data_IF_817172538017
#
_entry.id   IF_817172538017
#
_cell.length_a   1.000
_cell.length_b   1.000
_cell.length_c   1.000
_cell.angle_alpha   90.00
_cell.angle_beta   90.00
_cell.angle_gamma   90.00
#
_symmetry.space_group_name_H-M   'P 1'
#
loop_
_entity.id
_entity.type
_entity.pdbx_description
1 polymer ?
#
# COMPACT_ATOMS: atom_id res chain seq x y z
N UNK A 1 -41.47 -68.70 -12.61
CA UNK A 1 -40.39 -67.82 -11.59
C UNK A 1 -39.91 -67.17 -13.24
N UNK A 2 -39.77 -66.11 -12.74
CA UNK A 2 -39.02 -64.82 -13.30
C UNK A 2 -38.18 -64.57 -13.37
N UNK A 3 -37.05 -64.86 -14.62
CA UNK A 3 -35.48 -64.75 -14.63
C UNK A 3 -35.14 -63.97 -14.84
N UNK A 4 -34.69 -62.45 -13.99
CA UNK A 4 -34.43 -61.30 -14.00
C UNK A 4 -32.90 -61.49 -14.37
N UNK A 5 -32.45 -61.07 -16.00
CA UNK A 5 -31.26 -60.80 -16.32
C UNK A 5 -30.74 -59.66 -16.24
N UNK A 6 -29.80 -59.72 -15.49
CA UNK A 6 -28.76 -58.07 -15.26
C UNK A 6 -27.53 -58.22 -16.41
N UNK A 7 -28.25 -57.10 -16.91
CA UNK A 7 -26.92 -56.57 -17.97
C UNK A 7 -26.14 -55.45 -17.54
N UNK A 8 -25.14 -56.24 -17.43
CA UNK A 8 -23.62 -55.16 -17.15
C UNK A 8 -23.59 -54.52 -17.94
N UNK A 9 -22.70 -53.15 -17.92
CA UNK A 9 -22.05 -52.33 -18.49
C UNK A 9 -20.73 -52.60 -18.82
N UNK A 10 -19.65 -51.94 -19.75
CA UNK A 10 -18.35 -52.01 -19.44
C UNK A 10 -17.87 -51.33 -18.71
N UNK A 11 -16.44 -51.55 -18.71
CA UNK A 11 -15.76 -50.49 -17.31
C UNK A 11 -15.69 -49.72 -18.22
N UNK A 12 -15.32 -48.31 -17.16
CA UNK A 12 -14.95 -47.07 -17.99
C UNK A 12 -13.54 -47.28 -18.40
N UNK A 13 -12.75 -46.39 -18.85
CA UNK A 13 -11.33 -45.74 -18.99
C UNK A 13 -10.57 -45.42 -17.51
N UNK A 14 -9.88 -45.80 -17.26
CA UNK A 14 -8.94 -45.80 -16.19
C UNK A 14 -8.24 -44.28 -16.27
N UNK A 15 -8.79 -43.31 -14.67
CA UNK A 15 -8.82 -41.66 -14.39
C UNK A 15 -7.66 -42.40 -13.42
N UNK A 16 -6.14 -41.87 -13.46
CA UNK A 16 -5.29 -41.29 -12.62
C UNK A 16 -5.43 -39.95 -11.46
N UNK A 17 -5.84 -40.51 -10.22
CA UNK A 17 -6.03 -39.04 -9.17
C UNK A 17 -4.78 -39.39 -8.85
N UNK A 18 -4.01 -37.61 -8.41
CA UNK A 18 -3.09 -37.02 -8.64
C UNK A 18 -3.11 -36.80 -6.83
N UNK A 19 -2.63 -37.26 -5.79
CA UNK A 19 -2.99 -36.39 -4.56
C UNK A 19 -1.91 -35.95 -4.19
N UNK A 20 -1.46 -34.24 -3.80
CA UNK A 20 -0.75 -33.46 -3.48
C UNK A 20 -0.71 -33.61 -1.77
N UNK A 21 0.45 -33.46 -1.37
CA UNK A 21 0.20 -33.44 0.31
C UNK A 21 0.53 -32.02 0.25
N UNK A 22 0.64 -31.27 -0.28
CA UNK A 22 1.15 -29.51 0.10
C UNK A 22 -0.53 -29.40 0.19
N UNK A 23 -0.79 -28.44 1.12
CA UNK A 23 -2.13 -26.89 0.91
C UNK A 23 -1.94 -26.11 0.17
N UNK A 24 -2.61 -26.54 -0.85
CA UNK A 24 -2.82 -24.98 -2.04
C UNK A 24 -2.82 -23.61 -1.24
N UNK A 25 -2.10 -22.61 -1.65
CA UNK A 25 -2.32 -21.34 -0.88
C UNK A 25 -2.75 -19.99 -2.04
N UNK A 26 -4.30 -19.54 -1.54
CA UNK A 26 -4.60 -18.58 -2.86
C UNK A 26 -3.79 -17.38 -2.82
N UNK A 27 -3.94 -16.89 -4.14
CA UNK A 27 -3.03 -15.23 -4.34
C UNK A 27 -4.30 -14.42 -4.13
N UNK A 28 -4.33 -13.54 -2.89
CA UNK A 28 -4.92 -12.16 -2.42
C UNK A 28 -4.85 -10.70 -3.43
N UNK A 29 -5.74 -10.25 -3.93
CA UNK A 29 -5.54 -9.09 -4.96
C UNK A 29 -6.38 -8.65 -4.34
N UNK A 30 -5.95 -7.16 -4.68
CA UNK A 30 -7.10 -6.24 -3.89
C UNK A 30 -6.48 -4.39 -4.77
N UNK A 31 -8.05 -3.79 -4.81
CA UNK A 31 -7.81 -2.59 -5.91
C UNK A 31 -8.93 -1.59 -5.14
N UNK A 32 -8.98 -0.40 -4.80
CA UNK A 32 -6.90 0.25 -5.38
C UNK A 32 -6.70 -0.32 -4.42
N UNK A 33 -5.15 0.04 -4.23
CA UNK A 33 -4.08 -0.30 -3.05
C UNK A 33 -4.11 1.44 -2.26
N UNK A 34 -4.34 2.23 -2.74
CA UNK A 34 -4.33 3.54 -1.79
C UNK A 34 -6.23 3.80 -1.82
N UNK A 35 -6.73 3.79 -1.05
CA UNK A 35 -7.78 4.42 -0.23
C UNK A 35 -8.30 6.03 -0.42
N UNK A 36 -9.18 5.55 -1.17
CA UNK A 36 -10.03 7.12 -2.05
C UNK A 36 -11.21 6.97 -0.99
N UNK A 37 -11.36 7.95 0.11
CA UNK A 37 -12.72 8.25 0.97
C UNK A 37 -14.12 8.15 0.10
N UNK A 38 -14.57 7.45 -0.10
CA UNK A 38 -16.23 6.88 -0.64
C UNK A 38 -15.83 5.91 -1.89
N UNK A 39 -14.55 5.33 -1.70
CA UNK A 39 -14.48 4.37 -2.66
C UNK A 39 -14.10 3.12 -1.72
N UNK A 40 -14.70 1.89 -2.81
CA UNK A 40 -14.70 0.80 -2.03
C UNK A 40 -13.48 0.18 -2.31
N UNK A 41 -13.02 -0.80 -1.39
CA UNK A 41 -12.10 -1.74 -1.48
C UNK A 41 -12.55 -3.07 -2.69
N UNK A 42 -12.21 -3.42 -3.45
CA UNK A 42 -12.78 -5.16 -3.88
C UNK A 42 -11.71 -5.86 -3.34
N UNK A 43 -11.64 -7.17 -2.85
CA UNK A 43 -10.48 -8.26 -2.63
C UNK A 43 -11.05 -8.92 -3.69
N UNK A 44 -10.17 -9.94 -4.32
CA UNK A 44 -10.49 -11.05 -5.16
C UNK A 44 -9.31 -11.86 -4.94
N UNK A 45 -10.07 -13.26 -4.50
CA UNK A 45 -9.37 -14.41 -4.05
C UNK A 45 -8.94 -15.67 -5.14
N UNK A 46 -8.00 -15.57 -5.82
CA UNK A 46 -7.58 -16.43 -7.05
C UNK A 46 -7.22 -18.17 -6.25
N UNK A 47 -7.76 -18.95 -6.97
CA UNK A 47 -6.84 -20.49 -6.05
C UNK A 47 -6.98 -20.92 -7.38
N UNK A 48 -6.19 -22.04 -7.14
CA UNK A 48 -6.02 -23.27 -8.71
C UNK A 48 -7.05 -24.05 -8.71
N UNK A 49 -7.69 -24.11 -10.02
CA UNK A 49 -8.46 -24.65 -10.44
C UNK A 49 -10.01 -23.67 -9.96
N UNK A 50 -10.78 -22.83 -10.51
CA UNK A 50 -11.60 -22.15 -9.81
C UNK A 50 -12.83 -22.91 -10.00
N UNK A 51 -12.85 -23.58 -10.76
CA UNK A 51 -14.16 -24.22 -11.17
C UNK A 51 -14.65 -25.81 -10.58
N UNK A 52 -13.88 -25.59 -9.44
CA UNK A 52 -13.53 -26.49 -8.14
C UNK A 52 -14.78 -26.56 -7.30
N UNK A 53 -15.01 -25.69 -7.43
CA UNK A 53 -16.50 -25.56 -5.96
C UNK A 53 -16.33 -24.82 -4.75
N UNK A 54 -15.16 -24.01 -4.96
CA UNK A 54 -14.71 -22.93 -3.57
C UNK A 54 -15.62 -22.27 -2.35
N UNK A 55 -15.36 -22.15 -1.59
CA UNK A 55 -16.18 -21.59 -0.72
C UNK A 55 -14.80 -20.71 -0.22
N UNK A 56 -15.21 -19.11 -0.07
CA UNK A 56 -13.92 -18.06 0.36
C UNK A 56 -14.39 -17.86 1.56
N UNK A 57 -13.86 -17.25 2.33
CA UNK A 57 -13.48 -16.96 3.24
C UNK A 57 -12.82 -15.59 3.54
N UNK A 58 -12.89 -14.73 4.18
CA UNK A 58 -12.33 -13.19 3.86
C UNK A 58 -11.47 -12.63 5.41
N UNK A 59 -10.75 -12.34 5.77
CA UNK A 59 -10.17 -12.08 6.91
C UNK A 59 -9.47 -10.65 7.02
N UNK A 60 -9.44 -9.93 8.27
CA UNK A 60 -8.57 -8.68 8.17
C UNK A 60 -7.12 -9.19 9.17
N UNK A 61 -6.41 -8.88 8.79
CA UNK A 61 -4.80 -8.65 9.26
C UNK A 61 -4.72 -7.93 10.76
N UNK A 62 -4.62 -8.04 11.83
CA UNK A 62 -4.21 -7.62 12.65
C UNK A 62 -2.79 -7.85 13.22
N UNK A 63 -1.92 -6.56 13.18
CA UNK A 63 -0.88 -7.04 13.64
C UNK A 63 -0.50 -7.51 15.26
N UNK A 64 0.22 -8.62 15.44
CA UNK A 64 0.60 -8.68 16.44
C UNK A 64 2.09 -8.58 17.02
N UNK A 65 2.64 -7.52 17.56
CA UNK A 65 4.03 -7.04 17.95
C UNK A 65 4.56 -8.41 18.47
N UNK A 66 4.00 -9.20 19.03
CA UNK A 66 4.53 -10.83 19.76
C UNK A 66 5.02 -11.69 18.92
N UNK A 67 4.41 -12.04 17.80
CA UNK A 67 4.68 -12.87 17.12
C UNK A 67 4.93 -12.20 15.72
N UNK A 68 5.48 -13.26 15.26
CA UNK A 68 6.44 -12.98 13.54
C UNK A 68 5.36 -12.89 12.88
N UNK A 69 3.82 -13.28 12.90
CA UNK A 69 2.72 -13.35 12.15
C UNK A 69 1.53 -12.57 12.96
N UNK A 70 0.59 -12.13 11.78
CA UNK A 70 -0.64 -11.30 11.97
C UNK A 70 -1.80 -12.33 12.71
N UNK A 71 -2.46 -12.09 13.56
CA UNK A 71 -3.71 -12.82 13.86
C UNK A 71 -4.69 -12.36 12.60
N UNK A 72 -5.89 -13.24 12.84
CA UNK A 72 -6.51 -12.75 11.73
C UNK A 72 -8.26 -13.34 11.59
N UNK A 73 -8.81 -11.31 12.14
CA UNK A 73 -10.36 -11.84 12.23
C UNK A 73 -10.94 -11.88 11.34
N UNK A 74 -12.47 -12.79 11.35
CA UNK A 74 -13.49 -13.20 10.04
C UNK A 74 -14.26 -11.40 9.67
N UNK A 75 -14.26 -11.23 8.26
CA UNK A 75 -15.00 -9.90 8.07
C UNK A 75 -16.49 -10.04 7.88
N UNK A 76 -17.02 -9.39 8.00
CA UNK A 76 -18.55 -9.44 7.93
C UNK A 76 -19.52 -10.46 6.70
N UNK A 77 -20.68 -11.19 7.08
CA UNK A 77 -20.65 -11.77 5.82
C UNK A 77 -19.55 -12.62 5.19
N UNK A 78 -18.48 -12.75 5.50
CA UNK A 78 -17.04 -13.18 4.53
C UNK A 78 -16.95 -14.61 4.96
N UNK A 79 -18.04 -15.51 5.62
CA UNK A 79 -17.11 -16.51 5.55
C UNK A 79 -18.59 -17.63 4.31
N UNK A 80 -17.68 -18.48 3.77
CA UNK A 80 -18.29 -19.26 3.34
C UNK A 80 -18.95 -18.70 2.00
N UNK A 81 -18.51 -18.50 0.95
CA UNK A 81 -19.37 -17.59 0.41
C UNK A 81 -18.49 -18.49 -1.10
N UNK A 82 -19.40 -18.69 -2.05
CA UNK A 82 -19.22 -18.80 -3.32
C UNK A 82 -18.45 -18.01 -4.34
N UNK A 83 -18.21 -16.44 -3.98
CA UNK A 83 -17.83 -15.88 -4.59
C UNK A 83 -16.61 -15.34 -4.06
N UNK A 84 -15.60 -15.25 -5.12
CA UNK A 84 -14.11 -14.64 -5.33
C UNK A 84 -13.56 -14.06 -4.81
N UNK A 85 -14.77 -13.00 -4.83
CA UNK A 85 -14.63 -11.32 -4.47
C UNK A 85 -15.37 -10.36 -3.41
N UNK A 86 -14.83 -9.56 -2.74
CA UNK A 86 -15.78 -9.30 -1.50
C UNK A 86 -15.50 -8.35 -1.50
N UNK A 87 -16.35 -6.90 -1.68
CA UNK A 87 -16.17 -5.69 -1.40
C UNK A 87 -16.00 -4.54 0.02
N UNK A 88 -15.70 -4.13 0.35
CA UNK A 88 -15.15 -3.32 1.31
C UNK A 88 -15.43 -1.96 1.63
N UNK A 89 -17.20 -1.56 2.03
CA UNK A 89 -17.67 -0.35 1.83
C UNK A 89 -16.78 0.24 3.89
N UNK A 90 -16.66 1.43 3.22
CA UNK A 90 -15.91 2.75 4.40
C UNK A 90 -14.89 2.13 5.05
N UNK A 91 -14.14 1.64 3.99
CA UNK A 91 -12.39 1.57 4.80
C UNK A 91 -12.03 2.83 5.14
N UNK A 92 -11.44 3.48 5.82
CA UNK A 92 -10.86 4.86 5.99
C UNK A 92 -9.15 4.63 5.98
N UNK A 93 -8.77 3.91 7.05
CA UNK A 93 -7.30 3.70 7.32
C UNK A 93 -7.13 2.83 6.62
N UNK A 94 -5.36 2.80 6.69
CA UNK A 94 -4.40 1.57 6.55
C UNK A 94 -5.06 0.27 6.99
N UNK A 95 -5.01 -1.36 6.41
CA UNK A 95 -5.73 -2.52 6.45
C UNK A 95 -5.02 -3.48 5.77
N UNK A 96 -4.72 -4.34 6.37
CA UNK A 96 -4.47 -6.16 5.61
C UNK A 96 -5.62 -6.79 5.80
N UNK A 97 -5.20 -7.67 4.68
CA UNK A 97 -6.56 -8.49 4.44
C UNK A 97 -6.23 -9.63 3.91
N UNK A 98 -6.33 -10.78 3.92
CA UNK A 98 -6.08 -12.24 3.54
C UNK A 98 -6.93 -13.15 3.18
N UNK A 99 -6.86 -13.85 2.38
CA UNK A 99 -8.07 -15.19 2.02
C UNK A 99 -8.19 -16.20 2.01
N UNK A 100 -8.53 -16.73 2.44
CA UNK A 100 -8.66 -18.90 2.48
C UNK A 100 -10.06 -19.33 1.40
N UNK A 101 -9.68 -20.54 1.16
CA UNK A 101 -10.80 -21.24 0.76
C UNK A 101 -11.02 -22.19 1.27
N UNK A 102 -12.39 -22.91 0.82
CA UNK A 102 -12.85 -24.16 1.93
C UNK A 102 -13.08 -25.30 0.93
N UNK A 103 -13.17 -26.55 0.47
CA UNK A 103 -14.34 -27.28 -0.02
C UNK A 103 -13.85 -28.23 0.45
N UNK A 104 -15.06 -29.87 0.11
CA UNK A 104 -15.46 -30.92 0.81
C UNK A 104 -16.14 -30.85 1.52
N UNK A 105 -17.12 -32.11 2.13
CA UNK A 105 -17.44 -32.22 3.53
C UNK A 105 -16.90 -33.69 4.24
N UNK A 106 -16.09 -33.36 5.47
CA UNK A 106 -16.22 -32.45 5.44
C UNK A 106 -14.86 -30.82 5.17
N UNK A 107 -15.03 -29.70 5.34
CA UNK A 107 -14.36 -29.10 5.11
C UNK A 107 -13.20 -28.99 5.03
N UNK A 108 -12.17 -29.38 3.97
CA UNK A 108 -10.84 -29.36 3.77
C UNK A 108 -10.69 -27.69 3.31
N UNK A 109 -9.63 -26.41 3.91
CA UNK A 109 -9.20 -25.58 3.77
C UNK A 109 -7.88 -26.00 3.31
N UNK A 110 -7.68 -24.63 2.27
CA UNK A 110 -6.22 -24.25 2.18
C UNK A 110 -5.43 -23.29 2.99
N UNK A 111 -4.43 -23.07 2.78
CA UNK A 111 -3.66 -22.02 3.49
C UNK A 111 -4.26 -20.91 3.47
N UNK A 112 -3.67 -19.46 4.28
CA UNK A 112 -4.06 -18.28 4.18
C UNK A 112 -3.00 -17.89 3.46
N UNK A 113 -3.75 -17.10 2.18
CA UNK A 113 -2.94 -15.98 1.26
C UNK A 113 -1.90 -15.24 1.87
N UNK A 114 -0.67 -15.00 0.79
CA UNK A 114 0.00 -13.75 1.54
C UNK A 114 -0.96 -12.48 1.68
N UNK A 115 -0.51 -12.11 3.09
CA UNK A 115 -1.60 -10.31 2.96
C UNK A 115 -1.06 -9.12 1.83
N UNK A 116 -2.14 -9.02 1.84
CA UNK A 116 -2.15 -7.66 1.08
C UNK A 116 -3.06 -6.29 2.04
N UNK A 117 -2.31 -5.20 1.60
CA UNK A 117 -2.75 -3.87 2.34
C UNK A 117 -3.02 -2.77 1.51
N UNK A 118 -3.95 -2.30 1.94
CA UNK A 118 -4.76 -1.08 1.61
C UNK A 118 -3.93 0.28 2.41
N UNK A 119 -3.82 1.38 1.66
CA UNK A 119 -3.25 2.05 2.51
C UNK A 119 -3.71 3.64 2.43
N UNK A 120 -4.14 3.88 3.65
CA UNK A 120 -4.29 5.47 3.58
C UNK A 120 -3.41 6.44 4.39
N UNK A 121 -2.94 7.47 3.23
CA UNK A 121 -1.95 8.95 3.49
C UNK A 121 -2.62 9.21 4.95
N UNK A 122 -4.06 9.12 5.26
CA UNK A 122 -4.67 10.27 6.45
C UNK A 122 -4.13 10.09 8.09
N UNK A 123 -3.55 11.22 8.20
CA UNK A 123 -3.33 11.30 9.45
C UNK A 123 -4.21 11.59 10.53
N UNK A 124 -3.91 10.00 11.02
CA UNK A 124 -5.69 9.90 12.52
C UNK A 124 -5.00 9.85 13.87
N UNK A 125 -5.39 10.27 14.83
CA UNK A 125 -4.80 10.32 16.46
C UNK A 125 -4.46 8.97 16.64
N UNK A 126 -5.34 7.81 16.35
CA UNK A 126 -4.52 6.50 17.31
C UNK A 126 -2.98 6.20 16.32
N UNK A 127 -3.26 6.31 15.51
CA UNK A 127 -1.38 6.26 14.80
C UNK A 127 -1.21 6.83 13.79
N UNK A 128 0.04 7.67 13.60
CA UNK A 128 0.29 8.35 12.27
C UNK A 128 2.04 7.97 12.12
N UNK A 129 2.74 8.18 10.93
CA UNK A 129 3.71 8.14 10.74
C UNK A 129 4.37 9.38 10.06
N UNK A 130 5.70 9.54 10.77
CA UNK A 130 5.99 11.23 10.27
C UNK A 130 7.29 11.02 10.05
N UNK A 131 7.46 11.49 9.10
CA UNK A 131 8.79 11.75 7.92
C UNK A 131 9.58 12.72 8.44
N UNK A 132 10.70 12.36 8.81
CA UNK A 132 11.81 13.78 9.15
C UNK A 132 13.28 13.42 8.02
N UNK A 133 13.75 14.66 7.19
CA UNK A 133 12.74 15.83 6.48
C UNK A 133 11.75 15.24 6.09
N UNK A 134 10.75 16.40 5.99
CA UNK A 134 9.15 15.68 5.55
C UNK A 134 9.17 16.75 3.58
N UNK A 135 9.41 15.66 3.79
CA UNK A 135 9.47 15.12 2.24
C UNK A 135 9.44 13.74 1.18
N UNK A 136 9.04 13.53 0.48
CA UNK A 136 8.46 12.16 -0.15
C UNK A 136 9.54 11.98 -1.16
N UNK A 137 10.08 12.21 -1.57
CA UNK A 137 11.86 12.51 -2.54
C UNK A 137 12.62 12.22 -1.51
N UNK A 138 13.92 11.30 -1.49
CA UNK A 138 15.12 11.83 -0.57
C UNK A 138 16.52 11.01 -1.73
N UNK A 139 17.34 11.83 -1.86
CA UNK A 139 18.64 11.45 -2.28
C UNK A 139 19.64 10.39 -1.42
N UNK A 140 20.43 9.06 -2.12
CA UNK A 140 20.84 8.25 -1.77
C UNK A 140 21.57 8.32 -0.29
N UNK A 141 21.60 7.81 0.74
CA UNK A 141 22.29 7.99 1.58
C UNK A 141 21.88 9.57 2.04
N UNK A 142 20.62 10.04 2.48
CA UNK A 142 20.20 11.01 2.82
C UNK A 142 19.75 9.86 4.38
N UNK A 143 19.81 10.73 5.30
CA UNK A 143 19.08 10.21 6.71
C UNK A 143 17.80 10.58 7.10
N UNK A 144 17.38 9.79 7.39
CA UNK A 144 15.81 9.61 7.12
C UNK A 144 15.01 9.51 8.45
N UNK A 145 14.22 10.10 9.17
CA UNK A 145 13.37 9.62 10.70
C UNK A 145 12.29 8.96 10.34
N UNK A 146 11.90 7.93 10.44
CA UNK A 146 10.11 7.72 10.41
C UNK A 146 9.79 7.85 12.07
N UNK A 147 8.93 8.68 12.03
CA UNK A 147 8.52 8.30 13.70
C UNK A 147 6.82 8.11 13.99
N UNK A 148 6.97 7.06 14.52
CA UNK A 148 5.23 6.78 14.85
C UNK A 148 4.70 7.32 15.83
N UNK A 149 3.63 8.59 15.99
CA UNK A 149 2.99 8.75 17.14
C UNK A 149 1.24 8.05 17.31
N UNK A 150 1.48 8.43 18.18
CA UNK A 150 0.00 7.60 18.61
C UNK A 150 -0.22 7.34 20.20
N UNK A 151 -0.91 6.28 20.74
CA UNK A 151 -1.52 6.13 21.99
C UNK A 151 -0.63 5.32 22.52
N UNK A 152 0.70 4.61 22.10
CA UNK A 152 1.29 3.47 22.04
C UNK A 152 2.62 3.84 22.39
N UNK A 153 3.29 2.60 22.94
CA UNK A 153 4.68 2.69 22.90
C UNK A 153 5.82 1.53 21.96
N UNK A 154 5.10 0.68 21.54
CA UNK A 154 5.80 -0.22 21.02
C UNK A 154 4.86 -0.27 19.31
N UNK A 155 5.91 -0.01 18.84
CA UNK A 155 5.86 -0.41 17.52
C UNK A 155 6.63 -1.04 16.74
N UNK A 156 6.50 -1.33 15.11
CA UNK A 156 7.59 -1.78 14.27
C UNK A 156 7.30 -1.02 12.90
N UNK A 157 7.81 -0.20 12.30
CA UNK A 157 7.92 0.31 10.77
C UNK A 157 7.80 -0.82 10.27
N UNK A 158 6.99 -0.83 9.38
CA UNK A 158 6.41 -2.08 8.11
C UNK A 158 7.07 -0.94 6.94
N UNK A 159 7.62 -2.15 5.76
CA UNK A 159 7.88 -1.50 4.05
C UNK A 159 7.32 -2.49 3.13
N UNK A 160 7.04 -2.29 1.87
CA UNK A 160 6.85 -2.68 0.95
C UNK A 160 7.87 -2.17 -0.13
N UNK A 161 8.92 -2.56 -0.52
CA UNK A 161 9.80 -1.79 -1.83
C UNK A 161 9.09 -2.34 -2.60
N UNK A 162 9.38 -1.23 -3.77
CA UNK A 162 8.76 -1.38 -5.08
C UNK A 162 9.61 -1.89 -5.80
N UNK A 163 11.06 -2.65 -4.97
CA UNK A 163 11.72 -3.70 -5.98
C UNK A 163 11.36 -5.38 -5.97
N UNK A 164 10.30 -5.45 -4.47
CA UNK A 164 10.23 -6.58 -3.89
C UNK A 164 9.04 -6.88 -3.25
N UNK A 165 8.08 -6.68 -3.83
CA UNK A 165 6.29 -6.72 -3.02
C UNK A 165 6.21 -7.21 -2.01
N UNK A 166 7.07 -7.77 -1.56
CA UNK A 166 7.53 -8.85 0.16
C UNK A 166 7.66 -7.91 0.85
N UNK A 167 6.59 -7.87 1.83
CA UNK A 167 6.89 -6.87 3.04
C UNK A 167 7.21 -7.14 4.06
N UNK A 168 8.01 -6.24 4.86
CA UNK A 168 8.57 -6.66 5.96
C UNK A 168 8.42 -5.36 7.16
N UNK A 169 9.36 -5.86 8.13
CA UNK A 169 9.90 -4.71 9.34
C UNK A 169 11.02 -4.30 8.96
N UNK A 170 11.39 -2.91 9.19
CA UNK A 170 12.34 -2.08 8.62
C UNK A 170 12.98 -2.14 10.16
N UNK A 171 12.27 -2.09 10.88
CA UNK A 171 12.77 -1.40 12.41
C UNK A 171 11.56 -2.08 13.20
N UNK A 172 12.35 -2.60 14.66
CA UNK A 172 10.93 -3.23 15.63
C UNK A 172 11.79 -2.27 16.47
N UNK A 173 10.72 -1.44 17.40
CA UNK A 173 11.30 -1.09 18.59
C UNK A 173 10.35 -1.04 20.05
N UNK A 174 10.28 -1.56 20.43
CA UNK A 174 9.45 -1.88 22.21
C UNK A 174 9.59 -0.51 23.10
N UNK A 175 10.55 0.59 22.83
CA UNK A 175 11.05 1.63 23.81
C UNK A 175 11.20 2.96 22.33
N UNK A 176 10.47 3.84 22.70
CA UNK A 176 10.96 5.11 21.39
C UNK A 176 10.00 4.89 20.27
N UNK A 177 9.80 6.04 19.82
CA UNK A 177 8.75 5.89 18.36
C UNK A 177 9.32 6.46 17.08
N UNK A 178 11.00 6.28 16.98
CA UNK A 178 11.93 6.58 15.78
C UNK A 178 12.39 5.88 15.22
N UNK A 179 12.21 5.20 13.73
CA UNK A 179 13.43 4.43 13.32
C UNK A 179 14.14 5.17 12.19
N UNK A 180 15.48 5.14 12.46
CA UNK A 180 16.53 6.14 11.42
C UNK A 180 17.06 5.33 10.44
N UNK A 181 16.79 5.39 8.99
CA UNK A 181 17.37 4.96 8.14
C UNK A 181 18.46 5.47 6.62
N UNK A 182 19.33 5.32 6.63
CA UNK A 182 19.86 5.53 5.12
C UNK A 182 19.38 5.33 4.53
N UNK A 183 18.74 6.06 3.61
CA UNK A 183 18.18 5.95 1.91
C UNK A 183 19.39 5.02 0.92
N UNK A 184 18.63 3.91 0.49
CA UNK A 184 19.24 3.41 -1.05
C UNK A 184 18.34 3.25 -1.89
N UNK A 185 18.70 2.82 -3.26
CA UNK A 185 17.57 2.16 -4.21
C UNK A 185 16.99 1.58 -3.34
N UNK A 186 16.95 0.74 -3.08
CA UNK A 186 15.75 -0.42 -2.60
C UNK A 186 15.20 -0.15 -1.15
N UNK A 187 15.44 1.46 -0.82
CA UNK A 187 14.47 1.64 0.09
C UNK A 187 13.17 2.70 -0.53
N UNK A 188 13.25 2.38 -2.17
CA UNK A 188 12.13 3.10 -2.76
C UNK A 188 10.96 2.05 -2.19
N UNK A 189 9.86 2.75 -1.35
CA UNK A 189 8.21 1.98 -1.46
C UNK A 189 7.39 2.49 -0.30
N UNK A 190 6.25 1.88 -0.20
CA UNK A 190 5.90 2.12 0.91
C UNK A 190 5.94 2.10 2.46
N UNK A 191 5.90 3.00 3.43
CA UNK A 191 6.36 2.79 5.11
C UNK A 191 4.90 3.02 5.54
N UNK A 192 4.49 2.92 6.57
CA UNK A 192 3.75 2.46 7.65
C UNK A 192 4.29 2.03 8.76
N UNK A 193 3.44 2.12 10.21
CA UNK A 193 3.39 1.65 11.51
C UNK A 193 2.22 0.58 11.84
N UNK A 194 3.16 -0.50 12.44
CA UNK A 194 1.90 -1.08 13.01
C UNK A 194 1.80 -1.10 14.68
N UNK A 195 1.12 -1.27 15.43
CA UNK A 195 0.99 -0.88 16.79
C UNK A 195 1.04 -2.31 17.57
N UNK A 196 1.15 -2.37 18.80
CA UNK A 196 0.71 -3.52 19.66
C UNK A 196 -0.63 -3.64 19.89
N UNK A 197 -1.66 -2.54 19.60
CA UNK A 197 -2.81 -2.59 19.55
C UNK A 197 -3.55 -3.34 18.56
N UNK A 198 -2.49 -3.57 17.65
CA UNK A 198 -3.75 -4.13 16.04
C UNK A 198 -4.10 -2.93 15.54
N UNK A 199 -3.45 -1.80 15.32
CA UNK A 199 -3.62 -0.86 14.77
C UNK A 199 -2.55 -0.69 13.99
N UNK A 200 -2.93 -0.20 12.45
CA UNK A 200 -1.88 0.48 10.85
C UNK A 200 -2.02 1.98 11.06
N UNK A 201 -1.13 2.52 11.31
CA UNK A 201 -0.81 4.25 11.08
C UNK A 201 -0.93 4.51 9.75
N UNK A 202 -1.43 5.86 9.50
CA UNK A 202 -1.33 6.40 8.01
C UNK A 202 0.35 5.61 6.99
N UNK A 203 0.12 5.65 6.07
CA UNK A 203 1.40 4.97 4.86
C UNK A 203 2.08 6.40 3.75
N UNK A 204 3.25 6.27 3.86
CA UNK A 204 3.92 7.29 2.81
C UNK A 204 4.48 6.45 2.07
N UNK A 205 4.95 7.01 0.78
CA UNK A 205 5.70 6.79 -0.39
C UNK A 205 6.61 6.89 -0.48
N UNK A 206 7.91 6.82 0.10
CA UNK A 206 9.10 7.31 0.07
C UNK A 206 9.54 6.92 -1.60
N UNK A 207 10.32 7.70 -2.54
CA UNK A 207 11.38 7.74 -3.49
C UNK A 207 12.67 8.16 -2.99
N UNK A 208 13.68 7.16 -3.73
CA UNK A 208 14.77 7.21 -3.33
C UNK A 208 15.64 7.79 -4.64
N UNK A 209 16.45 9.30 -5.04
CA UNK A 209 16.90 9.20 -5.99
C UNK A 209 18.24 9.18 -5.93
N UNK A 210 18.66 8.23 -7.08
CA UNK A 210 20.13 7.17 -7.36
C UNK A 210 20.84 8.74 -7.90
N UNK A 211 20.52 9.59 -9.08
CA UNK A 211 21.37 10.37 -9.92
C UNK A 211 21.92 11.46 -9.52
N UNK A 212 23.00 11.31 -8.63
CA UNK A 212 23.78 11.96 -7.98
C UNK A 212 24.09 13.26 -8.42
N UNK A 213 23.54 14.22 -9.62
CA UNK A 213 23.08 14.85 -10.20
C UNK A 213 22.11 15.41 -10.53
N UNK A 214 21.10 14.62 -10.58
CA UNK A 214 19.00 14.66 -10.69
C UNK A 214 18.49 15.52 -9.68
N UNK A 215 17.83 16.63 -9.79
CA UNK A 215 16.65 17.20 -8.88
C UNK A 215 16.01 16.34 -8.16
N UNK A 216 15.67 16.41 -7.06
CA UNK A 216 14.30 15.89 -6.00
C UNK A 216 13.07 17.29 -6.12
N UNK A 217 12.54 16.62 -6.16
CA UNK A 217 10.96 17.52 -6.13
C UNK A 217 10.93 17.36 -4.25
N UNK A 218 10.73 18.65 -3.42
CA UNK A 218 10.76 18.40 -2.25
C UNK A 218 8.88 18.87 -2.12
N UNK A 219 8.43 17.80 -2.24
CA UNK A 219 6.93 18.04 -1.44
C UNK A 219 6.45 17.15 -0.42
N UNK A 220 5.84 18.04 0.97
CA UNK A 220 5.84 17.44 2.05
C UNK A 220 5.05 15.69 1.38
N UNK A 221 5.27 15.01 2.80
CA UNK A 221 4.77 13.47 2.93
C UNK A 221 3.47 13.30 3.20
N UNK A 222 2.95 14.36 3.67
CA UNK A 222 1.32 14.49 4.24
C UNK A 222 0.66 14.98 3.24
N UNK A 223 -0.53 14.46 3.07
CA UNK A 223 -2.22 15.31 2.46
C UNK A 223 -1.86 16.78 2.90
N UNK A 224 -2.16 17.49 1.77
CA UNK A 224 -2.48 19.04 1.97
C UNK A 224 -4.20 19.46 1.55
N UNK A 225 -4.29 20.30 2.71
CA UNK A 225 -6.16 20.56 2.39
C UNK A 225 -6.63 21.91 1.76
N UNK A 226 -7.88 21.93 1.51
CA UNK A 226 -7.95 22.94 0.42
C UNK A 226 -7.88 24.43 0.73
N UNK A 227 -7.35 25.37 -0.25
CA UNK A 227 -7.13 26.55 0.84
C UNK A 227 -5.87 26.54 1.34
N UNK A 228 -5.26 25.80 1.92
CA UNK A 228 -4.08 25.84 1.96
C UNK A 228 -2.67 26.37 1.20
N UNK A 229 -1.74 26.78 1.73
CA UNK A 229 -0.74 27.18 0.92
C UNK A 229 0.29 26.02 0.93
N UNK A 230 0.70 25.43 -0.19
CA UNK A 230 1.59 24.69 -0.45
C UNK A 230 2.87 25.74 -0.90
N UNK A 231 4.41 25.10 -0.87
CA UNK A 231 5.34 25.12 -1.85
C UNK A 231 5.87 23.85 -2.01
N UNK A 232 5.98 24.23 -3.28
CA UNK A 232 6.92 22.89 -4.06
C UNK A 232 8.25 23.76 -4.18
N UNK A 233 9.55 22.86 -3.87
CA UNK A 233 10.89 23.03 -4.17
C UNK A 233 11.40 22.36 -5.08
N UNK A 234 12.77 22.94 -5.88
CA UNK A 234 13.64 21.69 -6.77
C UNK A 234 14.84 22.10 -5.91
N UNK A 235 15.18 20.66 -5.40
CA UNK A 235 16.63 20.80 -4.96
C UNK A 235 17.47 19.78 -5.35
N UNK A 236 19.05 20.07 -5.40
CA UNK A 236 20.20 19.42 -5.67
C UNK A 236 20.97 18.66 -4.81
N UNK A 237 21.61 17.78 -4.84
CA UNK A 237 22.94 17.20 -3.39
C UNK A 237 23.43 18.61 -3.59
N UNK A 238 24.29 18.89 -4.62
CA UNK A 238 25.49 19.65 -3.98
C UNK A 238 25.67 21.37 -4.56
N UNK A 239 24.36 21.80 -5.12
CA UNK A 239 24.26 23.21 -5.33
C UNK A 239 22.87 23.59 -4.65
N UNK A 240 22.98 25.04 -3.33
CA UNK A 240 21.89 25.78 -3.59
C UNK A 240 21.50 26.45 -4.12
N UNK A 241 21.81 26.87 -5.45
CA UNK A 241 21.39 27.54 -6.12
C UNK A 241 21.27 27.03 -7.63
N UNK A 242 19.43 27.11 -8.02
CA UNK A 242 19.54 26.52 -9.25
C UNK A 242 19.10 28.01 -9.62
N UNK A 243 19.95 27.72 -11.25
CA UNK A 243 19.09 28.99 -12.10
C UNK A 243 18.23 28.53 -12.89
N UNK A 244 17.32 28.49 -13.79
CA UNK A 244 16.30 27.93 -14.90
C UNK A 244 16.05 26.46 -14.43
N UNK A 245 15.28 26.72 -12.88
CA UNK A 245 14.01 25.50 -13.07
C UNK A 245 13.32 25.50 -13.42
N UNK A 246 12.37 24.40 -14.26
CA UNK A 246 11.51 23.92 -14.95
C UNK A 246 10.06 23.45 -13.94
N UNK A 247 9.14 23.77 -13.38
CA UNK A 247 7.73 22.97 -12.85
C UNK A 247 7.41 22.49 -14.08
N UNK A 248 6.86 21.19 -13.72
CA UNK A 248 5.55 20.37 -14.75
C UNK A 248 4.45 20.67 -13.65
N UNK A 249 3.46 20.04 -14.37
CA UNK A 249 1.82 19.85 -13.73
C UNK A 249 1.33 18.68 -14.80
N UNK A 250 1.34 17.62 -14.61
CA UNK A 250 0.76 16.86 -15.92
C UNK A 250 1.62 16.95 -17.41
N UNK A 251 3.12 16.86 -16.91
CA UNK A 251 3.87 17.04 -17.91
C UNK A 251 3.87 18.33 -18.98
N UNK A 252 3.17 19.47 -18.63
CA UNK A 252 3.00 20.70 -18.76
C UNK A 252 3.78 21.21 -18.09
N UNK A 253 4.51 22.48 -18.90
CA UNK A 253 5.49 23.45 -18.17
C UNK A 253 4.12 24.61 -17.49
N UNK A 254 4.55 24.93 -16.22
CA UNK A 254 3.66 25.87 -15.27
C UNK A 254 4.34 26.90 -14.93
N UNK A 255 5.55 26.55 -14.74
CA UNK A 255 6.29 27.36 -14.23
C UNK A 255 7.70 27.53 -14.53
N UNK A 256 8.41 28.95 -14.43
CA UNK A 256 10.11 28.82 -14.85
C UNK A 256 10.68 30.26 -13.88
N UNK A 257 11.23 29.44 -12.75
CA UNK A 257 11.49 30.37 -11.60
C UNK A 257 12.74 30.06 -11.27
N UNK A 258 14.21 31.32 -11.24
CA UNK A 258 15.39 31.25 -10.90
C UNK A 258 15.33 31.03 -8.95
N UNK A 259 14.29 30.93 -8.67
CA UNK A 259 14.46 30.45 -6.88
C UNK A 259 14.12 29.25 -6.79
N UNK A 260 13.43 28.66 -7.87
CA UNK A 260 13.83 27.11 -7.77
C UNK A 260 12.50 26.65 -6.71
N UNK A 261 11.60 27.66 -6.34
CA UNK A 261 10.31 27.82 -5.46
C UNK A 261 8.89 27.71 -6.58
N UNK A 262 7.68 26.57 -6.30
CA UNK A 262 6.67 26.43 -6.91
C UNK A 262 5.64 26.85 -5.48
N UNK A 263 5.10 28.10 -5.89
CA UNK A 263 4.11 28.24 -4.40
C UNK A 263 2.94 27.91 -5.07
N UNK A 264 1.94 27.55 -4.37
CA UNK A 264 0.70 27.19 -4.80
C UNK A 264 -0.47 28.08 -3.57
N UNK A 265 -1.05 29.36 -3.37
CA UNK A 265 -1.58 29.82 -2.25
C UNK A 265 -2.34 29.41 -1.58
N UNK A 266 -3.57 29.11 -2.75
CA UNK A 266 -4.91 28.06 -2.10
C UNK A 266 -5.15 27.13 -3.32
N UNK A 267 -4.59 25.75 -2.24
CA UNK A 267 -5.04 24.67 -3.26
C UNK A 267 -6.51 24.48 -3.47
N UNK A 268 -6.44 23.85 -4.66
CA UNK A 268 -7.47 23.42 -5.63
C UNK A 268 -7.78 22.17 -5.97
N UNK A 269 -9.07 21.96 -6.02
CA UNK A 269 -8.82 20.90 -7.53
C UNK A 269 -8.05 20.76 -8.77
N UNK A 270 -7.98 21.65 -9.14
CA UNK A 270 -7.02 21.73 -10.11
C UNK A 270 -6.18 21.43 -10.31
N UNK A 271 -4.96 21.61 -8.76
CA UNK A 271 -3.98 21.75 -8.29
C UNK A 271 -3.30 19.69 -8.56
N UNK A 272 -4.54 18.97 -8.69
CA UNK A 272 -4.56 17.38 -8.69
C UNK A 272 -3.54 17.19 -9.89
N UNK A 273 -2.68 16.20 -9.62
CA UNK A 273 -2.19 15.74 -10.42
C UNK A 273 -0.50 15.30 -10.11
N UNK A 274 0.29 15.01 -11.29
CA UNK A 274 1.76 14.82 -11.61
C UNK A 274 2.61 15.82 -11.39
N UNK A 275 3.32 16.32 -10.32
CA UNK A 275 4.54 17.08 -10.40
C UNK A 275 5.94 16.54 -10.44
N UNK A 276 6.58 17.57 -11.73
CA UNK A 276 7.75 17.30 -11.60
C UNK A 276 8.93 18.35 -11.97
N UNK A 277 10.08 18.28 -11.74
CA UNK A 277 10.72 19.57 -11.32
C UNK A 277 12.41 19.23 -12.56
N UNK A 278 12.84 20.30 -13.04
CA UNK A 278 13.72 20.15 -14.36
C UNK A 278 14.71 21.24 -13.98
N UNK A 279 16.12 20.32 -13.50
CA UNK A 279 17.31 21.59 -14.05
C UNK A 279 17.98 20.87 -14.93
N UNK A 280 18.72 21.66 -15.74
CA UNK A 280 19.79 21.31 -16.72
C UNK A 280 19.87 20.07 -17.58
N UNK A 281 18.03 20.26 -18.19
CA UNK A 281 18.21 19.22 -18.94
C UNK A 281 17.75 18.06 -17.98
N UNK A 282 18.26 17.72 -16.89
CA UNK A 282 17.32 16.41 -15.75
C UNK A 282 16.31 17.06 -14.96
N UNK A 283 15.32 15.86 -15.16
CA UNK A 283 13.97 15.77 -14.41
C UNK A 283 14.41 14.88 -13.04
N UNK A 284 13.37 15.73 -12.78
CA UNK A 284 13.09 14.93 -10.79
C UNK A 284 12.37 13.28 -10.94
N UNK A 285 12.12 12.56 -10.56
CA UNK A 285 11.47 11.69 -10.27
C UNK A 285 9.83 12.06 -10.11
N UNK A 286 8.62 11.96 -11.18
CA UNK A 286 7.45 12.15 -11.37
C UNK A 286 7.03 11.58 -9.94
N UNK A 287 6.26 11.78 -9.13
CA UNK A 287 5.38 11.71 -8.21
C UNK A 287 4.14 12.82 -7.92
N UNK A 288 3.33 13.40 -8.01
CA UNK A 288 2.26 13.70 -7.18
C UNK A 288 0.99 12.61 -7.70
N UNK A 289 0.20 12.47 -7.13
CA UNK A 289 -1.20 12.50 -7.29
C UNK A 289 -2.12 13.18 -5.59
N UNK A 290 -2.31 14.63 -6.12
CA UNK A 290 -3.34 14.97 -5.05
C UNK A 290 -5.17 14.45 -5.27
N UNK A 291 -5.51 14.20 -4.42
CA UNK A 291 -7.16 13.65 -4.90
C UNK A 291 -7.79 13.95 -3.54
N UNK A 292 -9.40 14.42 -3.86
CA UNK A 292 -9.80 15.06 -3.33
C UNK A 292 -10.80 13.73 -2.56
N UNK A 293 -11.63 14.46 -1.31
CA UNK A 293 -12.67 14.05 -0.07
C UNK A 293 -13.50 14.88 -0.14
N UNK A 294 -14.31 14.32 0.38
CA UNK A 294 -16.10 15.14 0.74
C UNK A 294 -16.59 14.50 1.69
N UNK A 295 -15.71 14.50 2.97
CA UNK A 295 -16.18 14.51 4.68
C UNK A 295 -15.48 15.63 5.75
N UNK A 296 -14.01 15.97 5.11
CA UNK A 296 -13.31 17.32 6.10
C UNK A 296 -12.85 17.48 4.48
N UNK A 297 -12.72 19.37 4.45
CA UNK A 297 -11.71 19.54 3.22
C UNK A 297 -10.16 19.72 3.65
N UNK A 298 -9.98 18.48 2.93
CA UNK A 298 -7.97 17.50 3.23
C UNK A 298 -8.03 17.12 2.04
N UNK A 299 -7.04 17.43 1.09
CA UNK A 299 -6.59 16.64 0.16
C UNK A 299 -5.37 16.22 0.00
N UNK A 300 -5.33 15.03 -0.64
CA UNK A 300 -4.10 13.68 -0.65
C UNK A 300 -2.62 14.00 -1.42
N UNK A 301 -1.66 13.72 -0.53
CA UNK A 301 -0.17 13.47 -1.50
C UNK A 301 -0.20 12.11 -1.48
N UNK A 302 -0.10 11.29 -3.30
CA UNK A 302 0.27 10.40 -2.98
C UNK A 302 1.46 10.01 -4.12
N UNK A 303 2.24 9.26 -3.80
CA UNK A 303 3.43 8.17 -4.43
C UNK A 303 2.94 7.25 -4.55
N UNK A 304 3.06 6.95 -6.32
CA UNK A 304 3.08 5.31 -6.88
C UNK A 304 4.31 4.73 -6.54
#
# INVERSE_FOLDING_TARGET
>A
MKSSQHKTTEWSDSVTLTVSDNKPRPVLTVSPSWLSPGASVTLNCQVEHPSAGWSFYWYKAVPDLSEKSSSYELLPDGSGTAQDSYIIHGQTHTAGYVCRAGRGDPEYHTDHSQPKFVWSADVHSAASLTVSPDRVQHFTSDSVSLTCEGNFTEWRVMTVPQSDPSYYYKCERRTGSTCNIYTSKSDTGVYWCESGSGEFSSAVNITVQNDGNGPILVSPVHPVTEGASVSLSCSLRTQKILSNVFFYHNDKLIQNDPRGELKISAVSKSDEGFYKCQYSGRESACQLNVSRFKTFDTWFIYGL
#
